data_IF_493691487823
#
_entry.id   IF_493691487823
#
_cell.length_a   1.000
_cell.length_b   1.000
_cell.length_c   1.000
_cell.angle_alpha   90.00
_cell.angle_beta   90.00
_cell.angle_gamma   90.00
#
_symmetry.space_group_name_H-M   'P 1'
#
loop_
_entity.id
_entity.type
_entity.pdbx_description
1 polymer ?
#
# COMPACT_ATOMS: atom_id res chain seq x y z
N UNK A 1 -10.29 -4.57 -16.08
CA UNK A 1 -9.67 -3.55 -15.64
C UNK A 1 -8.46 -3.46 -14.25
N UNK A 2 -7.17 -3.76 -14.26
CA UNK A 2 -6.23 -3.65 -13.37
C UNK A 2 -5.67 -2.82 -12.57
N UNK A 3 -5.52 -1.37 -12.62
CA UNK A 3 -5.31 -0.69 -12.23
C UNK A 3 -6.45 -0.17 -11.07
N UNK A 4 -7.62 -0.28 -11.63
CA UNK A 4 -8.68 0.03 -10.77
C UNK A 4 -8.79 -0.91 -9.84
N UNK A 5 -8.96 -2.42 -9.62
CA UNK A 5 -8.61 -3.76 -9.05
C UNK A 5 -7.51 -3.22 -7.99
N UNK A 6 -6.40 -2.92 -8.45
CA UNK A 6 -5.37 -2.24 -7.59
C UNK A 6 -5.85 -1.22 -6.49
N UNK A 7 -5.90 -0.24 -6.67
CA UNK A 7 -6.29 0.82 -6.18
C UNK A 7 -7.38 0.32 -4.86
N UNK A 8 -8.72 -0.41 -5.87
CA UNK A 8 -9.52 -0.51 -5.06
C UNK A 8 -8.84 -1.66 -3.84
N UNK A 9 -7.91 -2.25 -3.58
CA UNK A 9 -7.44 -3.91 -3.11
C UNK A 9 -6.85 -2.61 -2.18
N UNK A 10 -6.05 -1.53 -2.58
CA UNK A 10 -4.94 -0.33 -1.67
C UNK A 10 -6.42 0.28 -0.60
N UNK A 11 -7.27 0.67 -1.07
CA UNK A 11 -7.94 1.52 -0.03
C UNK A 11 -9.06 0.21 0.56
N UNK A 12 -9.19 -0.54 0.28
CA UNK A 12 -9.75 -1.86 1.33
C UNK A 12 -8.84 -2.06 2.46
N UNK A 13 -7.69 -2.24 1.85
CA UNK A 13 -6.65 -2.57 3.12
C UNK A 13 -6.66 -1.43 3.90
N UNK A 14 -6.34 -0.68 3.39
CA UNK A 14 -6.18 1.06 4.20
C UNK A 14 -7.63 1.01 5.31
N UNK A 15 -9.00 0.78 4.57
CA UNK A 15 -10.20 0.57 5.73
C UNK A 15 -10.25 -0.08 6.82
N UNK A 16 -9.46 -1.74 6.23
CA UNK A 16 -9.13 -2.93 7.31
C UNK A 16 -9.01 -2.30 8.52
N UNK A 17 -7.98 -1.93 8.09
CA UNK A 17 -6.67 -1.37 9.07
C UNK A 17 -6.95 -0.31 10.11
N UNK A 18 -7.60 0.54 9.38
CA UNK A 18 -8.25 1.80 10.88
C UNK A 18 -9.78 1.16 11.27
N UNK A 19 -10.84 -0.04 10.64
CA UNK A 19 -11.58 -0.78 11.58
C UNK A 19 -11.14 -1.22 12.19
N UNK A 20 -9.86 -2.10 12.26
CA UNK A 20 -9.41 -2.95 13.26
C UNK A 20 -8.57 -2.02 15.02
N UNK A 21 -7.72 -1.09 14.25
CA UNK A 21 -7.32 0.15 15.36
C UNK A 21 -9.04 0.66 15.84
N UNK A 22 -9.63 1.33 15.28
CA UNK A 22 -11.31 1.62 15.95
C UNK A 22 -11.75 0.40 17.03
N UNK A 23 -11.68 -0.61 16.48
CA UNK A 23 -12.00 -1.83 17.33
C UNK A 23 -10.78 -1.84 18.38
N UNK A 24 -10.23 -2.00 18.52
CA UNK A 24 -8.79 -1.99 19.43
C UNK A 24 -8.93 -0.96 20.62
N UNK A 25 -9.27 0.35 19.95
CA UNK A 25 -9.24 1.61 20.71
C UNK A 25 -10.76 1.29 21.84
N UNK A 26 -11.50 1.05 21.15
CA UNK A 26 -12.72 0.31 22.15
C UNK A 26 -12.75 -0.05 23.03
N UNK A 27 -11.60 -0.64 23.26
CA UNK A 27 -11.40 -2.46 24.31
C UNK A 27 -10.01 -1.49 25.10
N UNK A 28 -9.34 -0.60 24.84
CA UNK A 28 -7.46 -0.38 25.70
C UNK A 28 -8.33 0.22 26.97
N UNK A 29 -9.39 0.52 27.72
CA UNK A 29 -9.61 0.32 29.01
C UNK A 29 -9.78 -1.48 29.69
N UNK A 30 -9.14 -2.02 29.03
CA UNK A 30 -8.76 -3.89 29.42
C UNK A 30 -7.92 -3.86 29.40
N UNK A 31 -7.05 -3.55 30.77
CA UNK A 31 -5.55 -4.77 31.09
C UNK A 31 -4.73 -4.99 29.58
N UNK A 32 -3.61 -3.53 29.76
CA UNK A 32 -2.49 -3.65 28.75
C UNK A 32 -1.84 -5.15 28.84
N UNK A 33 -1.92 -5.95 27.49
CA UNK A 33 -0.57 -7.09 27.85
C UNK A 33 0.84 -6.57 26.86
N UNK A 34 1.99 -7.75 26.99
CA UNK A 34 2.96 -7.47 25.94
C UNK A 34 2.78 -7.33 24.54
N UNK A 35 1.84 -8.66 24.19
CA UNK A 35 1.10 -8.76 23.39
C UNK A 35 0.19 -7.87 22.06
N UNK A 36 -0.46 -6.89 23.11
CA UNK A 36 -0.67 -5.72 22.68
C UNK A 36 0.47 -4.49 22.20
N UNK A 37 0.96 -4.44 22.60
CA UNK A 37 2.80 -3.16 22.27
C UNK A 37 2.92 -3.64 20.40
N UNK A 38 3.17 -5.24 20.31
CA UNK A 38 3.37 -6.04 19.51
C UNK A 38 2.05 -5.77 17.96
N UNK A 39 1.27 -5.87 18.64
CA UNK A 39 0.41 -5.91 17.96
C UNK A 39 0.09 -4.04 17.53
N UNK A 40 0.24 -3.76 18.54
CA UNK A 40 0.13 -1.93 17.85
C UNK A 40 1.02 -1.77 17.39
N UNK A 41 2.15 -2.03 17.58
CA UNK A 41 3.62 -1.41 16.61
C UNK A 41 3.54 -2.35 15.29
N UNK A 42 2.96 -3.29 14.63
CA UNK A 42 2.77 -3.90 13.55
C UNK A 42 1.63 -3.45 12.84
N UNK A 43 0.64 -2.93 13.35
CA UNK A 43 -0.48 -2.38 12.97
C UNK A 43 -0.06 -1.02 11.98
N UNK A 44 0.89 -0.01 13.27
CA UNK A 44 1.20 1.37 12.52
C UNK A 44 1.92 1.46 11.83
N UNK A 45 2.65 0.38 11.78
CA UNK A 45 3.69 0.24 10.79
C UNK A 45 3.17 -0.22 9.08
N UNK A 46 2.09 -1.38 9.49
CA UNK A 46 1.75 -1.67 8.17
C UNK A 46 0.33 -0.48 7.90
N UNK A 47 -0.33 0.57 8.34
CA UNK A 47 -0.86 1.20 8.34
C UNK A 47 -0.01 2.77 7.76
N UNK A 48 0.80 3.22 7.84
CA UNK A 48 1.38 4.08 7.87
C UNK A 48 1.99 3.93 6.12
N UNK A 49 2.81 2.31 5.99
CA UNK A 49 2.77 2.09 5.02
C UNK A 49 1.84 1.71 3.81
N UNK A 50 0.89 1.43 3.93
CA UNK A 50 -0.43 1.49 3.12
C UNK A 50 -0.91 3.51 2.98
N UNK A 51 -0.57 3.78 4.17
CA UNK A 51 -1.20 5.20 4.06
C UNK A 51 -0.39 5.71 3.24
N UNK A 52 1.24 5.83 3.00
CA UNK A 52 2.30 6.10 1.97
C UNK A 52 2.24 5.87 0.48
N UNK A 53 1.89 4.12 0.45
CA UNK A 53 1.58 3.79 -0.75
C UNK A 53 0.33 4.47 -1.64
N UNK A 54 -1.11 4.66 -0.84
CA UNK A 54 -1.97 5.34 -1.42
C UNK A 54 -2.07 6.65 -1.78
N UNK A 55 -0.82 7.51 -0.80
CA UNK A 55 -0.57 9.03 -1.04
C UNK A 55 -0.21 9.05 -2.31
N UNK A 56 1.16 7.89 -2.50
CA UNK A 56 1.88 7.82 -3.72
C UNK A 56 0.75 7.73 -4.87
N UNK A 57 0.31 6.83 -4.91
CA UNK A 57 -0.60 6.54 -6.10
C UNK A 57 -1.91 7.27 -6.45
N UNK A 58 -2.45 8.11 -5.43
CA UNK A 58 -3.07 9.16 -5.84
C UNK A 58 -2.48 10.57 -6.22
N UNK A 59 -1.68 11.28 -5.52
CA UNK A 59 -1.05 12.34 -5.90
C UNK A 59 -0.09 12.56 -6.66
N UNK A 60 0.62 11.17 -6.65
CA UNK A 60 1.85 11.61 -7.44
C UNK A 60 2.00 10.57 -8.89
N UNK A 61 0.78 9.79 -9.15
CA UNK A 61 0.64 9.11 -9.78
C UNK A 61 -0.41 9.73 -10.55
N UNK A 62 -1.16 9.59 -9.96
CA UNK A 62 -2.69 9.66 -10.53
C UNK A 62 -3.41 11.05 -11.06
N UNK A 63 -3.29 12.17 -9.94
CA UNK A 63 -3.45 13.39 -10.27
C UNK A 63 -2.52 14.12 -10.82
N UNK A 64 -1.10 14.06 -11.12
CA UNK A 64 -0.25 14.39 -11.79
C UNK A 64 -0.17 14.55 -13.30
N UNK A 65 -0.40 12.73 -13.64
CA UNK A 65 -0.72 12.43 -14.95
C UNK A 65 -1.96 12.53 -15.45
N UNK A 66 -3.18 12.69 -14.70
CA UNK A 66 -3.99 13.54 -15.08
C UNK A 66 -4.17 14.83 -15.37
N UNK A 67 -3.25 15.27 -14.63
CA UNK A 67 -3.49 17.13 -14.72
C UNK A 67 -2.53 17.43 -16.14
N UNK A 68 -1.60 16.85 -16.33
CA UNK A 68 -0.79 16.77 -17.73
C UNK A 68 -1.37 16.11 -18.83
N UNK A 69 -2.27 15.26 -18.52
CA UNK A 69 -3.19 15.01 -19.94
C UNK A 69 -3.94 15.88 -20.22
N UNK A 70 -5.04 16.60 -19.15
CA UNK A 70 -5.87 17.84 -19.34
C UNK A 70 -5.11 18.84 -19.80
N UNK A 71 -4.23 19.30 -19.58
CA UNK A 71 -3.02 20.41 -20.27
C UNK A 71 -2.79 19.92 -21.69
N UNK A 72 -2.49 18.95 -22.14
CA UNK A 72 -2.05 18.47 -23.37
C UNK A 72 -3.86 18.57 -24.19
N UNK A 73 -5.04 18.06 -23.65
CA UNK A 73 -6.02 17.59 -24.34
C UNK A 73 -6.59 19.29 -24.71
N UNK A 74 -6.33 20.31 -23.22
CA UNK A 74 -6.36 21.45 -23.73
C UNK A 74 -5.88 22.68 -24.77
N UNK A 75 -4.33 22.06 -25.16
CA UNK A 75 -4.23 22.85 -25.86
C UNK A 75 -3.81 22.35 -27.49
N UNK A 76 -4.43 20.91 -27.58
CA UNK A 76 -4.28 20.77 -29.06
C UNK A 76 -5.66 20.41 -29.49
N UNK A 77 -5.86 20.43 -31.05
CA UNK A 77 -7.29 20.66 -31.71
C UNK A 77 -7.00 19.55 -31.99
N UNK A 78 -5.87 18.64 -32.54
CA UNK A 78 -6.62 17.15 -33.51
C UNK A 78 -6.59 16.01 -33.26
N UNK A 79 -7.48 15.10 -33.18
CA UNK A 79 -8.12 13.98 -32.80
C UNK A 79 -6.79 13.44 -32.63
N UNK A 80 -5.93 12.96 -33.27
CA UNK A 80 -4.97 11.87 -33.03
C UNK A 80 -4.16 12.02 -32.03
N UNK A 81 -3.66 13.76 -32.18
CA UNK A 81 -2.76 13.64 -30.95
C UNK A 81 -3.26 14.03 -29.43
N UNK A 82 -4.60 14.48 -29.76
CA UNK A 82 -5.59 13.79 -28.31
C UNK A 82 -5.83 12.36 -27.64
N UNK A 83 -5.85 11.14 -29.22
CA UNK A 83 -5.59 9.69 -29.14
C UNK A 83 -4.34 9.37 -28.21
N UNK A 84 -3.24 9.92 -28.73
CA UNK A 84 -2.05 9.95 -28.32
C UNK A 84 -1.31 10.03 -26.78
N UNK A 85 -1.84 11.15 -26.76
CA UNK A 85 -1.92 11.73 -25.33
C UNK A 85 -2.61 11.43 -23.96
N UNK A 86 -3.64 10.46 -25.01
CA UNK A 86 -4.34 9.32 -23.89
C UNK A 86 -3.81 8.48 -24.29
N UNK A 87 -3.22 7.59 -24.77
CA UNK A 87 -2.30 6.26 -24.46
C UNK A 87 -0.84 6.24 -23.75
N UNK A 88 -0.39 7.38 -24.13
CA UNK A 88 0.32 7.83 -23.52
C UNK A 88 0.58 8.23 -21.53
N UNK A 89 -0.75 8.42 -21.35
CA UNK A 89 -1.25 8.63 -20.18
C UNK A 89 -1.82 7.54 -19.72
N UNK A 90 -2.33 6.12 -20.11
CA UNK A 90 -1.93 4.99 -19.71
C UNK A 90 -0.77 4.04 -19.57
N UNK A 91 -0.28 4.80 -20.44
CA UNK A 91 1.25 3.78 -20.44
C UNK A 91 1.99 3.99 -19.05
N UNK A 92 1.88 5.18 -18.69
CA UNK A 92 2.62 6.14 -17.50
C UNK A 92 1.70 5.95 -16.18
N UNK A 93 0.53 5.58 -16.39
CA UNK A 93 -0.23 5.52 -15.06
C UNK A 93 0.19 3.93 -14.85
N UNK A 94 0.24 2.84 -16.02
CA UNK A 94 0.60 1.88 -15.75
C UNK A 94 2.02 1.46 -14.94
N UNK A 95 3.13 2.37 -15.30
CA UNK A 95 4.66 2.39 -15.20
C UNK A 95 4.41 2.28 -14.11
N UNK A 96 4.05 3.81 -13.51
CA UNK A 96 3.94 4.65 -12.43
C UNK A 96 3.54 4.03 -11.29
N UNK A 97 2.21 3.10 -11.74
CA UNK A 97 1.55 2.57 -10.16
C UNK A 97 2.58 1.32 -10.28
N UNK A 98 3.80 0.89 -10.62
CA UNK A 98 4.46 -0.31 -10.84
C UNK A 98 3.89 -1.45 -10.92
N UNK A 99 2.58 -1.37 -11.70
CA UNK A 99 1.63 -2.42 -12.23
C UNK A 99 2.78 -3.31 -12.95
N UNK A 100 3.48 -2.70 -14.32
CA UNK A 100 4.30 -2.91 -15.13
C UNK A 100 5.97 -3.41 -14.61
N UNK A 101 5.94 -3.20 -13.68
CA UNK A 101 7.06 -3.78 -12.95
C UNK A 101 6.73 -5.01 -11.66
N UNK A 102 6.94 -6.20 -12.25
CA UNK A 102 6.34 -7.58 -11.84
C UNK A 102 6.85 -8.00 -10.49
N UNK A 103 8.17 -7.56 -10.14
CA UNK A 103 8.49 -8.27 -8.68
C UNK A 103 7.79 -7.39 -8.10
N UNK A 104 8.46 -5.85 -8.11
CA UNK A 104 7.69 -4.87 -7.11
C UNK A 104 6.21 -4.96 -7.25
N UNK A 105 5.31 -5.39 -8.12
CA UNK A 105 4.23 -5.29 -8.03
C UNK A 105 3.97 -6.54 -7.07
N UNK A 106 4.57 -7.85 -7.65
CA UNK A 106 4.16 -9.22 -6.56
C UNK A 106 4.35 -8.55 -5.11
N UNK A 107 5.27 -8.00 -4.66
CA UNK A 107 5.69 -7.75 -3.19
C UNK A 107 4.69 -6.86 -2.59
N UNK A 108 3.95 -6.06 -3.68
CA UNK A 108 3.07 -4.62 -2.97
C UNK A 108 1.52 -5.80 -2.94
N UNK A 109 1.31 -6.47 -3.90
CA UNK A 109 0.03 -7.28 -3.56
C UNK A 109 0.06 -8.68 -1.83
N UNK A 110 1.50 -9.00 -2.05
CA UNK A 110 1.79 -9.90 -0.69
C UNK A 110 1.65 -9.13 0.19
N UNK A 111 2.12 -7.96 0.41
CA UNK A 111 2.10 -6.54 1.49
C UNK A 111 0.64 -6.46 2.16
N UNK A 112 -0.24 -6.20 0.89
CA UNK A 112 -1.86 -5.94 0.80
C UNK A 112 -2.44 -7.38 1.74
N UNK A 113 -1.81 -8.45 1.08
CA UNK A 113 -2.52 -9.70 1.85
C UNK A 113 -2.03 -10.03 3.18
N UNK A 114 -0.76 -9.71 3.87
CA UNK A 114 -0.52 -9.93 5.31
C UNK A 114 -0.79 -8.49 5.44
N UNK A 115 -1.24 -7.26 5.30
CA UNK A 115 -1.95 -6.44 6.06
C UNK A 115 -3.43 -6.88 6.40
N UNK A 116 -4.25 -7.70 5.55
CA UNK A 116 -6.13 -8.06 5.32
C UNK A 116 -5.39 -9.57 6.56
N UNK A 117 -4.58 -10.18 6.54
CA UNK A 117 -4.13 -11.34 7.52
C UNK A 117 -4.19 -10.92 8.81
N UNK A 118 -3.03 -9.97 9.20
CA UNK A 118 -2.90 -9.22 10.45
C UNK A 118 -4.14 -8.46 10.73
N UNK A 119 -5.35 -8.40 9.82
CA UNK A 119 -6.86 -7.77 10.36
C UNK A 119 -7.43 -8.84 10.97
N UNK A 120 -7.71 -9.80 10.16
CA UNK A 120 -8.18 -11.16 10.29
C UNK A 120 -8.04 -11.70 11.62
N UNK A 121 -6.67 -11.68 11.51
CA UNK A 121 -5.84 -11.98 12.84
C UNK A 121 -6.38 -11.44 14.16
N UNK A 122 -6.38 -10.52 14.34
CA UNK A 122 -6.94 -8.90 15.20
C UNK A 122 -7.65 -9.29 15.81
N UNK A 123 -9.04 -9.22 14.32
CA UNK A 123 -10.49 -9.21 14.64
C UNK A 123 -10.87 -10.53 15.17
N UNK A 124 -10.06 -12.08 14.80
CA UNK A 124 -10.53 -12.69 15.40
C UNK A 124 -10.20 -13.20 17.31
N UNK A 125 -8.89 -12.51 17.47
CA UNK A 125 -8.32 -12.74 18.92
C UNK A 125 -8.38 -11.17 18.86
N UNK A 126 -9.49 -10.45 19.87
CA UNK A 126 -9.73 -9.54 20.30
C UNK A 126 -9.05 -9.42 21.59
N UNK A 127 -8.91 -10.51 22.21
CA UNK A 127 -7.87 -10.63 23.57
C UNK A 127 -6.65 -11.05 23.50
N UNK A 128 -5.43 -10.95 24.85
CA UNK A 128 -3.83 -11.75 24.31
C UNK A 128 -4.23 -12.90 23.48
N UNK A 129 -3.15 -13.05 22.68
CA UNK A 129 -2.91 -13.77 21.92
C UNK A 129 -2.74 -14.88 22.93
N UNK A 130 -3.20 -16.27 21.91
CA UNK A 130 -2.23 -17.26 22.10
C UNK A 130 -0.85 -17.41 21.86
N UNK A 131 -0.35 -18.63 22.42
CA UNK A 131 0.72 -19.03 21.89
C UNK A 131 0.79 -18.95 20.05
N UNK A 132 0.27 -19.96 19.54
CA UNK A 132 -0.52 -19.83 17.94
C UNK A 132 -0.54 -18.49 17.41
N UNK A 133 -1.39 -17.24 17.92
CA UNK A 133 -1.65 -16.31 17.68
C UNK A 133 0.10 -15.30 17.89
N UNK A 134 0.91 -15.60 18.63
CA UNK A 134 1.53 -15.25 18.30
C UNK A 134 3.10 -14.85 17.76
N UNK A 135 3.20 -16.92 17.73
CA UNK A 135 3.65 -17.42 16.23
C UNK A 135 3.37 -16.81 14.79
N UNK A 136 2.53 -16.65 14.99
CA UNK A 136 1.18 -16.09 13.35
C UNK A 136 1.63 -14.61 13.26
N UNK A 137 2.39 -13.81 14.46
CA UNK A 137 2.18 -12.37 14.38
C UNK A 137 3.65 -12.44 13.80
N UNK A 138 4.61 -13.27 14.38
CA UNK A 138 5.89 -12.98 14.28
C UNK A 138 6.31 -13.60 12.78
N UNK A 139 5.80 -14.34 12.27
CA UNK A 139 5.71 -14.77 10.69
C UNK A 139 5.21 -13.56 10.15
N UNK A 140 4.15 -12.94 10.53
CA UNK A 140 3.72 -11.94 9.73
C UNK A 140 4.85 -10.85 9.50
N UNK A 141 5.20 -10.81 10.74
CA UNK A 141 6.99 -9.69 10.31
C UNK A 141 7.59 -9.51 9.83
N UNK A 142 8.39 -11.13 9.95
CA UNK A 142 9.50 -11.58 9.01
C UNK A 142 8.63 -11.67 7.53
N UNK A 143 7.81 -12.03 7.08
CA UNK A 143 7.56 -12.07 5.75
C UNK A 143 7.42 -10.09 5.72
N UNK A 144 6.79 -9.50 6.39
CA UNK A 144 6.93 -8.37 5.70
C UNK A 144 7.94 -7.23 5.44
N UNK A 145 8.63 -7.92 6.27
CA UNK A 145 10.44 -7.22 6.40
C UNK A 145 11.19 -7.45 4.78
N UNK A 146 10.83 -8.70 4.96
CA UNK A 146 11.58 -9.51 3.83
C UNK A 146 11.09 -8.62 2.34
N UNK A 147 9.31 -9.21 2.63
CA UNK A 147 8.69 -8.02 0.99
C UNK A 147 9.19 -6.60 0.82
N UNK A 148 9.62 -5.74 2.32
CA UNK A 148 10.21 -4.55 1.80
C UNK A 148 11.75 -4.46 1.30
N UNK A 149 12.36 -5.52 1.81
CA UNK A 149 13.77 -5.48 1.16
C UNK A 149 13.95 -5.75 -0.33
N UNK A 150 12.69 -6.62 -0.68
CA UNK A 150 12.49 -6.91 -1.60
C UNK A 150 12.11 -5.96 -2.73
N UNK A 151 11.13 -5.21 -2.44
CA UNK A 151 10.80 -4.23 -3.08
C UNK A 151 11.88 -3.06 -3.65
N UNK A 152 12.83 -2.88 -2.35
CA UNK A 152 13.97 -1.95 -2.37
C UNK A 152 14.71 -2.68 -3.39
N UNK A 153 15.26 -3.67 -3.54
CA UNK A 153 15.99 -4.43 -4.38
C UNK A 153 15.43 -4.19 -5.84
N UNK A 154 13.97 -4.55 -5.91
CA UNK A 154 13.69 -4.57 -7.24
C UNK A 154 13.19 -2.83 -8.33
N UNK A 155 13.67 -2.35 -7.06
CA UNK A 155 13.02 -0.70 -7.23
C UNK A 155 14.06 -0.26 -8.31
N UNK A 156 13.92 0.47 -9.49
CA UNK A 156 14.63 1.23 -10.60
C UNK A 156 15.12 2.23 -9.35
N UNK A 157 16.47 2.76 -10.04
CA UNK A 157 17.38 3.69 -9.00
C UNK A 157 16.70 5.34 -9.63
N UNK A 158 15.96 5.41 -10.79
CA UNK A 158 15.64 6.43 -10.86
C UNK A 158 14.28 6.69 -10.50
N UNK A 159 13.47 6.10 -9.95
CA UNK A 159 11.82 5.67 -8.95
C UNK A 159 12.63 6.08 -7.37
N UNK A 160 13.46 4.95 -6.77
CA UNK A 160 13.88 5.20 -5.26
C UNK A 160 14.24 6.57 -5.19
N UNK A 161 14.52 7.83 -5.74
CA UNK A 161 14.81 9.28 -6.02
C UNK A 161 13.47 9.95 -5.65
N UNK A 162 12.27 9.23 -6.30
CA UNK A 162 10.82 10.02 -5.80
C UNK A 162 10.63 9.81 -4.09
N UNK A 163 10.08 10.85 -3.45
CA UNK A 163 9.83 11.62 -2.59
C UNK A 163 9.03 10.26 -1.86
N UNK A 164 8.13 10.02 -1.98
CA UNK A 164 6.93 8.20 -1.97
C UNK A 164 7.87 7.36 -1.98
N UNK A 165 8.88 7.33 -2.20
CA UNK A 165 9.22 5.84 -2.94
C UNK A 165 10.81 5.96 -1.25
N UNK A 166 11.11 6.61 -1.21
CA UNK A 166 11.72 7.16 -0.27
C UNK A 166 11.35 6.97 1.29
N UNK A 167 10.05 7.32 1.48
CA UNK A 167 8.71 7.04 2.58
C UNK A 167 8.73 5.45 2.71
N UNK A 168 8.19 4.84 1.55
CA UNK A 168 8.14 3.55 1.30
C UNK A 168 9.50 2.58 1.58
N UNK A 169 10.76 3.10 1.73
CA UNK A 169 11.97 2.53 2.10
C UNK A 169 12.85 3.11 3.17
N UNK A 170 11.93 3.89 3.63
CA UNK A 170 12.30 4.23 5.49
C UNK A 170 11.55 3.75 6.87
N UNK A 171 10.81 2.88 5.98
CA UNK A 171 9.89 2.17 6.75
C UNK A 171 10.34 0.94 7.11
#
# INVERSE_FOLDING_TARGET
NIVFKYLLSVRRVQAELQHCWAVQMQRKHLTSNKSDAVKWRLRNHMAFLVDNLQYYLQVDVLESQFSQLLQEINSIRDFESIRLAHDHFLSNLLAQSFILLKPVFHCLNEILELCHNFCSLVSQNPGPLDDRGTSQLELLVTVLDGSLDQVDLDLPQHLSLLSCCQVLLLT
#
